data_IF_280125756444
#
_entry.id   IF_280125756444
#
_cell.length_a   1.000
_cell.length_b   1.000
_cell.length_c   1.000
_cell.angle_alpha   90.00
_cell.angle_beta   90.00
_cell.angle_gamma   90.00
#
_symmetry.space_group_name_H-M   'P 1'
#
loop_
_entity.id
_entity.type
_entity.pdbx_description
1 polymer ?
#
# COMPACT_ATOMS: atom_id res chain seq x y z
N UNK A 1 18.82 -0.91 -5.46
CA UNK A 1 17.50 -0.71 -5.27
C UNK A 1 16.72 -2.12 -5.67
N UNK A 2 15.94 -2.42 -5.67
CA UNK A 2 15.20 -3.86 -6.09
C UNK A 2 13.71 -3.24 -5.94
N UNK A 3 12.98 -4.35 -6.73
CA UNK A 3 11.39 -4.55 -6.82
C UNK A 3 11.29 -5.05 -5.69
N UNK A 4 9.91 -4.74 -5.07
CA UNK A 4 9.12 -6.26 -4.63
C UNK A 4 7.67 -5.87 -4.49
N UNK A 5 6.87 -7.32 -3.92
CA UNK A 5 5.91 -7.37 -3.57
C UNK A 5 5.27 -7.61 -2.46
N UNK A 6 4.38 -7.66 -1.86
CA UNK A 6 4.09 -8.21 -0.17
C UNK A 6 2.47 -8.66 -0.99
N UNK A 7 2.30 -9.64 -0.40
CA UNK A 7 1.04 -10.22 -0.74
C UNK A 7 0.72 -11.72 0.48
N UNK A 8 -0.51 -11.39 0.63
CA UNK A 8 -1.22 -12.31 1.45
C UNK A 8 -0.76 -13.85 0.59
N UNK A 9 -0.01 -14.98 1.25
CA UNK A 9 -0.62 -16.42 0.91
C UNK A 9 -1.33 -17.05 1.68
N UNK A 10 -2.41 -17.33 1.36
CA UNK A 10 -3.19 -18.19 1.94
C UNK A 10 -3.91 -19.59 1.63
N UNK A 11 -3.14 -20.62 2.20
CA UNK A 11 -3.10 -22.12 2.39
C UNK A 11 -3.27 -22.22 0.56
N UNK A 12 -1.42 -21.88 -0.19
CA UNK A 12 -1.90 -21.76 -1.60
C UNK A 12 -2.20 -20.65 -2.19
N UNK A 13 -3.30 -20.00 -1.87
CA UNK A 13 -3.90 -18.79 -2.35
C UNK A 13 -3.30 -17.93 -2.20
N UNK A 14 -2.90 -16.57 -3.54
CA UNK A 14 -2.64 -15.78 -2.60
C UNK A 14 -3.72 -14.57 -4.05
N UNK A 15 -4.50 -13.81 -2.84
CA UNK A 15 -5.85 -12.60 -3.79
C UNK A 15 -4.78 -11.68 -4.53
N UNK A 16 -5.44 -11.24 -5.47
CA UNK A 16 -5.15 -10.09 -6.24
C UNK A 16 -3.73 -10.80 -6.99
N UNK A 17 -3.34 -11.53 -7.20
CA UNK A 17 -1.81 -11.82 -7.70
C UNK A 17 -1.87 -11.08 -9.16
N UNK A 18 -2.86 -10.97 -10.13
CA UNK A 18 -2.71 -10.45 -11.19
C UNK A 18 -2.56 -8.93 -11.12
N UNK A 19 -2.76 -8.36 -10.28
CA UNK A 19 -2.66 -6.98 -9.94
C UNK A 19 -1.20 -6.76 -9.71
N UNK A 20 -0.43 -7.39 -8.45
CA UNK A 20 0.94 -7.81 -8.41
C UNK A 20 2.17 -8.29 -9.68
N UNK A 21 1.42 -9.02 -10.38
CA UNK A 21 1.50 -9.16 -11.20
C UNK A 21 2.02 -7.91 -12.23
N UNK A 22 1.08 -7.52 -12.64
CA UNK A 22 1.19 -6.34 -13.55
C UNK A 22 2.00 -4.93 -12.98
N UNK A 23 1.77 -4.72 -11.76
CA UNK A 23 2.54 -3.96 -10.93
C UNK A 23 4.20 -3.91 -11.16
N UNK A 24 4.52 -5.13 -10.96
CA UNK A 24 5.95 -5.50 -10.64
C UNK A 24 6.25 -5.55 -12.26
N UNK A 25 5.60 -6.24 -13.58
CA UNK A 25 5.98 -6.06 -14.89
C UNK A 25 6.25 -4.58 -14.87
N UNK A 26 4.98 -3.79 -14.49
CA UNK A 26 5.19 -2.56 -15.48
C UNK A 26 6.56 -1.75 -14.95
N UNK A 27 6.48 -1.57 -13.48
CA UNK A 27 7.86 -1.36 -12.72
C UNK A 27 9.18 -1.40 -13.55
N UNK A 28 9.44 -2.65 -13.56
CA UNK A 28 10.50 -3.87 -14.12
C UNK A 28 10.98 -2.80 -15.56
N UNK A 29 9.82 -3.17 -16.46
CA UNK A 29 9.64 -1.90 -17.78
C UNK A 29 10.18 -0.85 -17.11
N UNK A 30 9.26 0.28 -16.76
CA UNK A 30 9.54 1.61 -16.48
C UNK A 30 10.96 1.79 -15.93
N UNK A 31 11.29 1.16 -15.29
CA UNK A 31 13.01 1.18 -14.83
C UNK A 31 14.31 0.76 -15.09
N UNK A 32 13.96 -0.52 -16.27
CA UNK A 32 14.68 -1.13 -16.91
C UNK A 32 15.66 -2.20 -16.07
N UNK A 33 14.67 -3.31 -15.35
CA UNK A 33 15.24 -4.36 -14.88
C UNK A 33 14.49 -5.48 -16.00
N UNK A 34 15.23 -6.48 -15.66
CA UNK A 34 15.12 -7.98 -16.35
C UNK A 34 13.67 -8.79 -15.91
N UNK A 35 12.73 -8.69 -16.41
CA UNK A 35 11.48 -9.51 -15.82
C UNK A 35 11.02 -10.52 -16.88
N UNK A 36 11.41 -11.93 -16.50
CA UNK A 36 10.73 -13.18 -17.31
C UNK A 36 9.21 -13.33 -16.68
N UNK A 37 8.04 -12.95 -17.55
CA UNK A 37 6.96 -13.82 -17.49
C UNK A 37 7.00 -15.17 -17.29
N UNK A 38 7.13 -16.18 -17.88
CA UNK A 38 7.20 -17.71 -17.53
C UNK A 38 7.77 -18.07 -16.37
N UNK A 39 8.75 -17.21 -15.98
CA UNK A 39 9.87 -17.52 -14.93
C UNK A 39 9.23 -17.29 -13.58
N UNK A 40 8.73 -15.81 -13.79
CA UNK A 40 7.48 -15.20 -12.41
C UNK A 40 6.36 -16.56 -12.53
N UNK A 41 5.87 -17.04 -13.50
CA UNK A 41 4.57 -17.59 -13.17
C UNK A 41 5.03 -19.15 -12.35
N UNK A 42 5.92 -19.61 -12.90
CA UNK A 42 6.28 -20.76 -12.41
C UNK A 42 7.06 -20.62 -11.06
N UNK A 43 7.72 -19.64 -10.38
CA UNK A 43 7.91 -19.30 -9.35
C UNK A 43 7.05 -18.83 -8.29
N UNK A 44 5.84 -18.33 -8.73
CA UNK A 44 4.69 -18.19 -7.57
C UNK A 44 3.97 -19.57 -7.90
N UNK A 45 3.79 -20.37 -8.83
CA UNK A 45 3.51 -21.82 -8.52
C UNK A 45 4.08 -22.76 -7.55
N UNK A 46 5.07 -22.22 -7.60
CA UNK A 46 6.11 -23.22 -6.88
C UNK A 46 6.13 -22.66 -5.66
N UNK A 47 6.06 -21.75 -5.00
CA UNK A 47 5.96 -20.75 -3.52
C UNK A 47 4.44 -21.36 -3.55
N UNK A 48 3.23 -21.35 -4.11
CA UNK A 48 1.86 -21.88 -3.27
C UNK A 48 1.89 -23.16 -3.29
N UNK A 49 2.53 -23.90 -4.00
CA UNK A 49 2.61 -25.92 -3.78
C UNK A 49 3.29 -25.88 -2.76
N UNK A 50 4.66 -25.37 -2.51
CA UNK A 50 5.35 -25.39 -1.10
C UNK A 50 4.40 -25.37 0.17
N UNK A 51 4.16 -24.09 -0.11
CA UNK A 51 3.09 -23.59 1.35
C UNK A 51 1.78 -23.23 1.25
N UNK A 52 1.34 -24.44 0.99
CA UNK A 52 -0.45 -24.99 0.59
C UNK A 52 -1.11 -25.36 1.80
N UNK A 53 -0.19 -25.06 3.16
CA UNK A 53 -0.65 -25.15 4.35
C UNK A 53 -0.46 -23.66 5.36
N UNK A 54 -1.08 -23.08 6.07
CA UNK A 54 -0.91 -21.50 6.96
C UNK A 54 -1.56 -20.80 6.24
N UNK A 55 -0.88 -19.42 7.17
CA UNK A 55 -1.02 -17.96 6.07
C UNK A 55 0.31 -17.13 6.44
N UNK A 56 0.44 -16.17 5.22
CA UNK A 56 1.93 -15.96 5.35
C UNK A 56 1.74 -14.67 4.80
N UNK A 57 2.69 -13.47 5.31
CA UNK A 57 2.74 -12.65 4.84
C UNK A 57 4.03 -12.60 3.41
N UNK A 58 3.87 -13.13 2.19
CA UNK A 58 4.78 -13.48 1.23
C UNK A 58 5.41 -12.25 0.77
N UNK A 59 6.50 -11.90 0.94
CA UNK A 59 7.31 -10.71 0.39
C UNK A 59 8.51 -11.38 -0.73
N UNK A 60 8.23 -10.87 -2.26
CA UNK A 60 8.63 -11.42 -3.40
C UNK A 60 9.70 -10.29 -3.84
N UNK A 61 11.13 -10.05 -4.18
CA UNK A 61 11.91 -9.19 -4.05
C UNK A 61 12.50 -10.01 -5.84
N UNK A 62 12.76 -8.81 -6.87
CA UNK A 62 13.21 -9.32 -7.52
C UNK A 62 14.57 -7.82 -7.70
N UNK A 63 15.68 -8.33 -8.39
CA UNK A 63 17.14 -7.76 -8.87
C UNK A 63 16.92 -7.06 -10.24
N UNK A 64 17.58 -6.13 -10.30
CA UNK A 64 17.64 -5.63 -12.07
C UNK A 64 18.05 -6.82 -12.85
N UNK A 65 19.06 -7.69 -12.71
CA UNK A 65 19.44 -8.99 -13.55
C UNK A 65 18.62 -10.08 -13.55
N UNK A 66 17.21 -10.01 -12.90
CA UNK A 66 15.56 -10.93 -13.09
C UNK A 66 15.52 -11.88 -12.24
N UNK A 67 16.80 -11.91 -11.01
CA UNK A 67 16.32 -12.67 -10.51
C UNK A 67 15.33 -12.84 -9.00
N UNK A 68 14.77 -13.56 -8.87
CA UNK A 68 13.44 -13.42 -8.04
C UNK A 68 14.16 -14.11 -6.67
N UNK A 69 13.31 -13.64 -5.34
CA UNK A 69 13.72 -14.34 -4.14
C UNK A 69 12.59 -13.75 -3.33
N UNK A 70 11.95 -14.91 -2.67
CA UNK A 70 11.09 -14.50 -1.85
C UNK A 70 11.52 -15.15 -0.25
N UNK A 71 10.65 -14.54 0.82
CA UNK A 71 10.61 -14.75 2.11
C UNK A 71 8.78 -14.42 2.81
N UNK A 72 9.04 -15.66 3.60
CA UNK A 72 7.77 -15.69 4.61
C UNK A 72 7.54 -15.22 5.98
N UNK A 73 6.78 -14.14 6.02
CA UNK A 73 6.52 -14.09 7.38
C UNK A 73 5.28 -14.44 8.21
N UNK A 74 5.06 -14.80 9.91
CA UNK A 74 3.65 -14.31 9.75
C UNK A 74 2.85 -12.96 9.85
N UNK A 75 1.38 -13.62 9.65
CA UNK A 75 1.10 -12.31 9.86
C UNK A 75 0.18 -11.29 11.24
N UNK A 76 1.01 -10.61 11.95
CA UNK A 76 0.31 -10.43 13.30
C UNK A 76 -0.84 -10.40 13.10
N UNK A 77 -1.71 -10.57 14.37
CA UNK A 77 -3.46 -10.43 14.55
C UNK A 77 -3.09 -9.04 15.47
N UNK A 78 -3.88 -7.84 14.47
CA UNK A 78 -3.55 -6.49 15.01
C UNK A 78 -5.41 -5.89 14.92
N UNK A 79 -6.34 -5.45 15.51
CA UNK A 79 -7.68 -5.32 15.30
C UNK A 79 -7.74 -3.90 14.70
N UNK A 80 -6.71 -3.20 14.95
CA UNK A 80 -6.76 -1.84 13.91
C UNK A 80 -5.29 -0.94 14.32
N UNK A 81 -4.96 0.14 13.82
CA UNK A 81 -3.76 0.85 13.38
C UNK A 81 -4.28 1.97 14.34
N UNK A 82 -3.12 2.93 14.93
CA UNK A 82 -3.06 4.10 15.21
C UNK A 82 -2.08 4.98 14.15
N UNK A 83 -2.27 5.84 13.86
CA UNK A 83 -1.65 6.57 12.74
C UNK A 83 -1.93 8.10 12.99
N UNK A 84 -1.19 9.01 12.35
CA UNK A 84 -1.05 10.93 12.95
C UNK A 84 -0.36 11.15 11.29
N UNK A 85 -0.81 12.28 11.16
CA UNK A 85 -0.62 13.28 9.84
C UNK A 85 1.08 13.53 9.58
N UNK A 86 1.11 13.49 8.46
CA UNK A 86 3.01 13.65 8.28
C UNK A 86 2.94 14.26 6.89
N UNK A 87 3.51 15.26 6.83
CA UNK A 87 3.74 15.96 5.43
C UNK A 87 5.18 15.46 4.85
N UNK A 88 5.14 14.91 3.51
CA UNK A 88 5.31 14.39 2.53
C UNK A 88 7.05 14.91 2.38
N UNK A 89 8.06 14.54 2.86
CA UNK A 89 9.34 14.99 2.47
C UNK A 89 9.30 15.93 0.72
N UNK A 90 9.85 17.04 0.60
CA UNK A 90 10.30 17.42 -0.80
C UNK A 90 11.10 16.86 -1.24
N UNK A 91 11.09 16.80 -2.44
CA UNK A 91 12.57 16.64 -3.54
C UNK A 91 12.22 15.25 -3.79
N UNK A 92 11.21 14.30 -3.55
CA UNK A 92 11.72 12.94 -3.84
C UNK A 92 10.82 12.71 -5.15
N UNK A 93 12.10 11.68 -5.47
CA UNK A 93 11.86 11.33 -7.16
C UNK A 93 10.45 10.40 -7.47
N UNK A 94 9.50 11.45 -8.34
CA UNK A 94 8.24 10.54 -8.63
C UNK A 94 8.33 9.17 -8.81
N UNK A 95 9.82 8.65 -9.49
CA UNK A 95 9.99 7.30 -9.58
C UNK A 95 9.77 6.50 -8.70
N UNK A 96 10.59 6.93 -7.39
CA UNK A 96 10.45 6.12 -6.40
C UNK A 96 8.92 6.14 -5.63
N UNK A 97 8.33 7.16 -5.42
CA UNK A 97 6.79 7.44 -5.45
C UNK A 97 5.81 5.68 -5.88
N UNK A 98 6.30 6.29 -7.12
CA UNK A 98 5.37 5.62 -8.01
C UNK A 98 5.55 4.18 -8.31
N UNK A 99 6.49 3.26 -7.90
CA UNK A 99 7.15 1.98 -7.65
C UNK A 99 7.22 1.54 -6.72
N UNK A 100 7.41 0.09 -6.49
CA UNK A 100 7.14 -0.55 -5.44
C UNK A 100 8.67 -0.84 -4.98
N UNK A 101 9.58 0.11 -4.54
CA UNK A 101 11.29 -0.38 -4.68
C UNK A 101 11.37 -0.82 -3.16
N UNK A 102 12.73 -1.22 -3.26
CA UNK A 102 13.47 -1.04 -1.45
C UNK A 102 14.29 0.56 -1.48
N UNK A 103 14.09 1.47 -2.21
CA UNK A 103 14.43 2.92 -1.80
C UNK A 103 13.16 3.76 -1.16
N UNK A 104 12.80 3.25 0.11
CA UNK A 104 11.66 3.83 1.25
C UNK A 104 12.00 4.77 1.73
N UNK A 105 12.87 5.05 2.08
CA UNK A 105 13.50 5.75 3.31
C UNK A 105 12.66 7.11 3.47
N UNK A 106 12.28 7.51 2.42
CA UNK A 106 11.13 8.88 2.90
C UNK A 106 9.95 8.30 3.66
N UNK A 107 9.52 6.94 4.17
CA UNK A 107 8.75 6.71 4.60
C UNK A 107 9.13 6.11 5.98
N UNK A 108 10.35 6.04 6.24
CA UNK A 108 10.94 6.12 7.56
C UNK A 108 10.07 7.49 8.65
N UNK A 109 9.36 6.61 10.09
CA UNK A 109 9.11 7.66 11.29
C UNK A 109 9.63 6.94 12.09
N UNK A 110 9.60 7.66 13.62
CA UNK A 110 9.40 6.87 15.13
C UNK A 110 8.81 6.23 15.54
N UNK A 111 8.14 5.92 14.81
CA UNK A 111 6.85 4.66 15.49
C UNK A 111 6.21 5.01 16.43
N UNK A 112 6.01 6.63 17.18
CA UNK A 112 5.01 7.11 18.08
C UNK A 112 3.77 6.72 17.46
N UNK A 113 3.21 6.31 16.61
CA UNK A 113 2.27 5.98 16.13
C UNK A 113 2.33 4.34 15.39
N UNK A 114 1.52 3.50 14.75
CA UNK A 114 1.82 2.22 13.91
C UNK A 114 2.42 2.76 12.37
N UNK A 115 1.62 3.84 12.04
CA UNK A 115 1.57 4.56 10.83
C UNK A 115 1.67 5.75 10.63
N UNK A 116 2.07 5.88 9.08
CA UNK A 116 1.74 7.66 9.17
C UNK A 116 0.95 7.77 7.73
N UNK A 117 0.13 9.05 8.03
CA UNK A 117 -0.99 9.34 7.05
C UNK A 117 -0.56 10.43 5.85
N UNK A 118 0.45 10.45 4.87
CA UNK A 118 0.70 11.13 4.07
C UNK A 118 0.06 12.26 3.48
N UNK A 119 0.11 13.38 3.37
CA UNK A 119 -0.41 14.47 2.44
C UNK A 119 0.80 15.44 2.01
N UNK A 120 0.62 16.11 0.78
CA UNK A 120 1.67 16.97 0.12
C UNK A 120 1.03 18.17 0.48
N UNK A 121 2.46 18.68 -0.68
CA UNK A 121 2.39 20.21 0.33
C UNK A 121 1.00 21.24 -0.20
N UNK A 122 0.15 20.98 -0.98
CA UNK A 122 -1.13 21.53 -1.09
C UNK A 122 -1.80 21.02 0.06
N UNK A 123 -1.72 20.33 0.75
CA UNK A 123 -2.46 19.86 1.87
C UNK A 123 -3.38 17.79 1.06
N UNK A 124 -3.33 17.74 0.17
CA UNK A 124 -4.08 16.86 -0.35
C UNK A 124 -3.15 15.11 0.35
N UNK A 125 -4.69 14.83 1.01
CA UNK A 125 -4.40 13.44 1.74
C UNK A 125 -4.03 12.34 0.94
N UNK A 126 -2.52 11.51 0.78
CA UNK A 126 -2.63 10.60 -0.07
C UNK A 126 -2.41 9.58 0.29
N UNK A 127 -1.47 8.87 1.06
CA UNK A 127 -1.38 7.78 1.10
C UNK A 127 -0.71 7.08 3.00
N UNK A 128 -0.90 6.21 3.41
CA UNK A 128 -0.04 5.65 4.47
C UNK A 128 1.24 4.51 4.24
N UNK A 129 2.53 4.78 4.43
CA UNK A 129 3.97 4.28 4.68
C UNK A 129 3.86 2.81 4.40
N UNK A 130 2.64 1.90 4.73
CA UNK A 130 2.35 0.67 4.22
C UNK A 130 1.00 0.54 3.48
N UNK A 131 0.70 1.19 2.87
CA UNK A 131 -0.75 0.84 2.16
C UNK A 131 -1.63 2.53 1.71
N UNK A 132 -2.15 1.99 0.89
CA UNK A 132 -3.17 3.22 0.46
C UNK A 132 -4.32 3.49 1.33
N UNK A 133 -5.00 5.09 1.89
CA UNK A 133 -5.68 5.33 2.55
C UNK A 133 -7.22 4.90 1.63
N UNK A 134 -8.12 4.66 2.66
CA UNK A 134 -9.70 4.50 2.46
C UNK A 134 -10.39 5.42 3.40
N UNK A 135 -11.66 6.30 2.92
CA UNK A 135 -12.34 7.09 3.55
C UNK A 135 -13.74 7.39 3.36
N UNK A 136 -14.53 6.59 4.50
CA UNK A 136 -15.71 6.57 4.75
C UNK A 136 -16.07 7.81 5.15
N UNK A 137 -16.95 8.03 4.52
CA UNK A 137 -17.93 9.39 4.59
C UNK A 137 -19.49 9.19 4.42
N UNK A 138 -20.04 8.87 5.63
CA UNK A 138 -21.55 8.87 5.10
C UNK A 138 -21.78 6.95 4.66
N UNK A 139 -22.30 6.62 3.65
CA UNK A 139 -22.29 5.62 3.27
C UNK A 139 -21.83 5.24 1.81
N UNK A 140 -20.58 6.32 1.88
CA UNK A 140 -19.63 5.93 0.27
C UNK A 140 -18.58 6.40 1.06
N UNK A 141 -17.78 4.94 0.45
CA UNK A 141 -16.53 4.75 0.53
C UNK A 141 -15.39 5.77 -0.66
N UNK A 142 -14.24 6.76 -0.56
CA UNK A 142 -13.46 6.89 -1.00
C UNK A 142 -11.79 6.64 -0.92
N UNK A 143 -11.44 7.18 -1.99
CA UNK A 143 -9.88 6.99 -1.62
C UNK A 143 -8.95 8.20 -2.39
N UNK A 144 -8.35 8.87 -2.37
CA UNK A 144 -7.45 9.80 -3.14
C UNK A 144 -7.07 9.87 -4.85
N UNK A 145 -7.39 10.61 -5.93
CA UNK A 145 -7.50 10.66 -6.89
C UNK A 145 -5.63 10.33 -7.35
N UNK A 146 -5.31 9.49 -7.95
CA UNK A 146 -3.90 9.16 -8.30
C UNK A 146 -3.63 10.00 -9.30
N UNK A 147 -2.32 10.49 -8.83
CA UNK A 147 -1.75 11.88 -10.28
C UNK A 147 -0.30 11.55 -9.83
N UNK A 148 0.57 10.14 -10.01
CA UNK A 148 1.79 9.88 -9.83
C UNK A 148 2.52 10.61 -8.47
N UNK A 149 1.72 10.74 -7.51
CA UNK A 149 1.91 11.19 -6.47
C UNK A 149 1.93 10.49 -5.28
N UNK A 150 1.23 8.63 -5.29
CA UNK A 150 1.69 7.81 -4.22
C UNK A 150 1.82 6.44 -5.10
N UNK A 151 2.01 5.49 -4.50
CA UNK A 151 2.01 4.27 -4.72
C UNK A 151 0.69 3.79 -5.20
N UNK A 152 0.70 3.22 -6.61
CA UNK A 152 -0.91 2.41 -7.03
C UNK A 152 -1.23 1.29 -6.39
N UNK A 153 -1.80 1.11 -5.51
CA UNK A 153 -2.04 -0.01 -4.61
C UNK A 153 -2.73 -1.29 -4.97
N UNK A 154 -2.66 -2.35 -4.88
CA UNK A 154 -3.40 -3.80 -5.36
C UNK A 154 -4.74 -3.70 -5.04
N UNK A 155 -4.95 -3.51 -3.88
CA UNK A 155 -5.99 -3.40 -2.84
C UNK A 155 -6.95 -2.36 -3.51
N UNK A 156 -5.85 -1.13 -3.61
CA UNK A 156 -7.07 -0.13 -4.00
C UNK A 156 -7.30 0.24 -5.42
N UNK A 157 -6.57 -0.46 -6.30
CA UNK A 157 -7.02 -0.75 -8.06
C UNK A 157 -8.41 -1.49 -7.71
N UNK A 158 -8.19 -2.41 -7.33
CA UNK A 158 -9.54 -3.89 -6.95
C UNK A 158 -10.64 -3.19 -6.39
N UNK A 159 -10.45 -2.47 -5.69
CA UNK A 159 -11.49 -2.39 -4.83
C UNK A 159 -12.33 -0.76 -5.97
N UNK A 160 -11.55 0.07 -6.65
CA UNK A 160 -12.00 0.26 -7.94
C UNK A 160 -12.52 0.12 -8.96
N UNK A 161 -11.75 -0.90 -9.92
CA UNK A 161 -12.55 -1.62 -10.65
C UNK A 161 -13.65 -2.58 -10.26
N UNK A 162 -14.20 -3.26 -9.05
CA UNK A 162 -15.05 -4.13 -8.15
C UNK A 162 -16.55 -2.43 -8.06
N UNK A 163 -16.15 -1.37 -8.02
CA UNK A 163 -16.79 0.01 -7.88
C UNK A 163 -17.76 -0.02 -6.81
N UNK A 164 -16.33 -0.44 -6.26
CA UNK A 164 -16.69 -0.34 -4.28
C UNK A 164 -16.22 1.27 -3.90
N UNK A 165 -15.29 1.74 -4.30
CA UNK A 165 -14.42 2.74 -3.82
C UNK A 165 -14.38 3.70 -4.99
N UNK A 166 -14.65 5.12 -4.34
CA UNK A 166 -14.59 5.98 -5.59
C UNK A 166 -13.30 7.18 -5.26
N UNK A 167 -12.51 7.58 -6.45
CA UNK A 167 -12.39 8.17 -6.15
C UNK A 167 -12.11 10.19 -5.83
N UNK A 168 -11.47 10.51 -4.94
CA UNK A 168 -11.88 12.08 -4.19
C UNK A 168 -10.90 11.78 -3.56
N UNK A 169 -10.67 13.42 -3.88
CA UNK A 169 -9.44 13.86 -2.82
C UNK A 169 -9.93 14.53 -1.55
N UNK A 170 -9.49 14.19 -0.44
CA UNK A 170 -9.38 15.46 0.79
C UNK A 170 -8.23 16.06 1.11
N UNK A 171 -8.33 16.78 1.49
CA UNK A 171 -7.47 18.25 1.99
C UNK A 171 -7.51 18.31 3.75
N UNK A 172 -5.77 18.34 3.93
CA UNK A 172 -5.92 18.50 5.67
C UNK A 172 -6.51 18.99 6.24
N UNK A 173 -6.97 20.87 6.45
CA UNK A 173 -8.42 21.23 7.09
C UNK A 173 -9.40 20.20 7.03
N UNK A 174 -9.75 20.34 6.12
CA UNK A 174 -11.38 19.84 5.95
C UNK A 174 -11.52 18.21 7.09
N UNK A 175 -10.00 17.48 6.38
CA UNK A 175 -9.79 16.15 6.45
C UNK A 175 -10.08 16.25 8.47
N UNK A 176 -9.20 17.34 8.90
CA UNK A 176 -8.91 17.08 10.49
C UNK A 176 -10.17 17.21 10.93
N UNK A 177 -10.78 18.62 10.28
CA UNK A 177 -12.30 18.78 10.74
C UNK A 177 -13.08 17.50 11.12
N UNK A 178 -13.71 17.18 10.10
CA UNK A 178 -14.32 15.45 9.31
C UNK A 178 -13.89 14.60 10.44
N UNK A 179 -12.66 14.32 10.71
CA UNK A 179 -12.24 13.58 11.68
C UNK A 179 -12.38 13.66 13.36
N UNK A 180 -12.40 15.15 13.49
CA UNK A 180 -13.04 15.65 15.31
C UNK A 180 -14.64 15.93 14.75
N UNK A 181 -15.18 15.53 14.18
CA UNK A 181 -16.81 15.46 14.27
C UNK A 181 -17.30 14.31 14.02
N UNK A 182 -16.12 13.07 14.05
CA UNK A 182 -16.77 11.97 13.70
C UNK A 182 -17.58 11.77 12.58
N UNK A 183 -17.44 12.43 11.24
CA UNK A 183 -18.38 12.42 10.30
C UNK A 183 -17.27 11.63 8.85
N UNK A 184 -16.10 11.07 9.43
CA UNK A 184 -15.09 9.88 8.60
C UNK A 184 -14.89 9.08 9.30
N UNK A 185 -14.63 7.88 8.77
CA UNK A 185 -14.15 7.33 9.48
C UNK A 185 -12.66 6.35 8.23
N UNK A 186 -11.81 6.35 8.56
CA UNK A 186 -10.22 6.09 8.02
C UNK A 186 -9.97 4.61 8.12
N UNK A 187 -9.62 4.00 6.85
CA UNK A 187 -9.10 2.78 6.74
C UNK A 187 -7.83 3.10 6.36
N UNK A 188 -6.42 1.83 6.50
CA UNK A 188 -5.80 1.37 5.44
C UNK A 188 -6.26 0.16 5.15
N UNK A 189 -5.68 0.51 3.69
CA UNK A 189 -6.05 -0.62 2.41
C UNK A 189 -4.65 -1.13 2.24
N UNK A 190 -4.65 -2.90 2.20
CA UNK A 190 -3.35 -3.12 1.13
C UNK A 190 -3.40 -4.22 0.88
N UNK A 191 -2.80 -5.29 0.14
CA UNK A 191 -2.57 -6.71 -0.11
C UNK A 191 -2.72 -7.92 0.91
N UNK A 192 -2.14 -7.38 2.12
CA UNK A 192 -2.04 -7.90 3.41
C UNK A 192 -3.21 -8.08 3.93
N UNK A 193 -3.99 -7.19 4.45
CA UNK A 193 -5.04 -7.22 5.42
C UNK A 193 -6.36 -6.67 4.54
N UNK A 194 -6.82 -6.52 3.33
CA UNK A 194 -7.32 -5.79 2.59
C UNK A 194 -7.71 -4.58 3.44
N UNK A 195 -8.96 -4.28 4.21
CA UNK A 195 -9.42 -3.06 4.75
C UNK A 195 -8.82 -3.11 6.28
N UNK A 196 -8.29 -2.55 7.14
CA UNK A 196 -8.37 -1.96 8.14
C UNK A 196 -8.48 -1.36 9.08
N UNK A 197 -9.35 -0.58 9.81
CA UNK A 197 -9.86 0.49 10.26
C UNK A 197 -8.41 1.19 11.18
N UNK A 198 -8.40 2.65 10.90
CA UNK A 198 -7.35 3.16 11.48
C UNK A 198 -7.85 4.57 12.34
N UNK A 199 -7.12 4.77 14.00
CA UNK A 199 -7.34 5.75 14.30
C UNK A 199 -6.20 6.51 14.38
N UNK A 200 -6.83 7.81 13.74
CA UNK A 200 -6.11 8.99 13.75
C UNK A 200 -5.81 9.66 14.88
N UNK A 201 -4.41 10.05 15.59
CA UNK A 201 -4.17 11.24 16.31
C UNK A 201 -3.96 12.03 15.94
N UNK A 202 -4.61 13.19 16.41
CA UNK A 202 -4.57 14.73 15.68
C UNK A 202 -3.86 15.62 16.83
N UNK A 203 -2.88 16.46 16.53
CA UNK A 203 -2.14 17.20 17.55
C UNK A 203 -2.95 18.42 18.38
N UNK A 204 -2.68 17.60 19.54
CA UNK A 204 -4.30 18.94 20.34
C UNK A 204 -3.29 20.39 20.48
N UNK A 205 -3.44 21.19 19.73
CA UNK A 205 -3.37 22.41 20.20
C UNK A 205 -2.81 22.50 21.54
N UNK A 206 -1.90 22.79 22.18
CA UNK A 206 -1.31 23.27 23.26
C UNK A 206 -1.45 24.79 23.13
#
# INVERSE_FOLDING_TARGET
>A
MHLFETMKLDKGFIPRLDYHYQRISTSSEHLGFQFDHLFWKQFIHNIKTLHSKGVFRLKVTLNKEGELNYELFPIPDKPFFTARLVQQKKNIDKVIITNKTTERDYLTHNHFTDLILIYDEDGKILEFDIGNVMIQERDKLYTPTYKGDMLPGCMRQSLIDQGKVIEKDFYIEEFKEKIKSSQINVYLINSLRAVSYTHLTLPTKR
#
